data_IF_561489080929
#
_entry.id   IF_561489080929
#
_cell.length_a   1.000
_cell.length_b   1.000
_cell.length_c   1.000
_cell.angle_alpha   90.00
_cell.angle_beta   90.00
_cell.angle_gamma   90.00
#
_symmetry.space_group_name_H-M   'P 1'
#
loop_
_entity.id
_entity.type
_entity.pdbx_description
1 polymer ?
#
# COMPACT_ATOMS: atom_id res chain seq x y z
N UNK A 1 -58.99 54.06 6.70
CA UNK A 1 -58.52 54.25 5.60
C UNK A 1 -57.55 53.20 5.84
N UNK A 2 -58.14 51.95 5.47
CA UNK A 2 -57.39 50.54 5.10
C UNK A 2 -56.15 50.47 4.58
N UNK A 3 -55.02 50.24 4.91
CA UNK A 3 -54.02 49.62 4.44
C UNK A 3 -53.53 48.09 4.82
N UNK A 4 -53.85 46.97 4.58
CA UNK A 4 -53.56 45.58 5.04
C UNK A 4 -51.98 45.11 4.70
N UNK A 5 -51.27 44.89 5.71
CA UNK A 5 -49.56 44.07 5.79
C UNK A 5 -49.98 42.93 5.37
N UNK A 6 -49.72 42.23 4.34
CA UNK A 6 -49.98 40.81 4.27
C UNK A 6 -48.15 40.19 3.88
N UNK A 7 -48.21 39.38 4.54
CA UNK A 7 -47.25 38.20 4.67
C UNK A 7 -45.60 38.28 3.94
N UNK A 8 -44.73 37.81 4.52
CA UNK A 8 -43.74 37.08 3.84
C UNK A 8 -42.98 36.74 5.03
N UNK A 9 -43.13 35.71 5.60
CA UNK A 9 -41.53 35.00 6.45
C UNK A 9 -40.96 34.24 5.32
N UNK A 10 -39.81 34.25 5.63
CA UNK A 10 -38.99 34.23 4.92
C UNK A 10 -38.01 32.26 5.30
N UNK A 11 -38.41 31.49 3.90
CA UNK A 11 -38.25 30.15 4.47
C UNK A 11 -36.85 30.91 4.42
N UNK A 12 -36.39 29.73 5.73
CA UNK A 12 -34.87 29.65 5.78
C UNK A 12 -34.49 28.32 5.29
N UNK A 13 -33.89 28.34 4.23
CA UNK A 13 -33.57 27.48 3.53
C UNK A 13 -32.37 26.43 3.94
N UNK A 14 -32.75 25.42 4.41
CA UNK A 14 -32.12 24.46 5.47
C UNK A 14 -31.06 23.81 4.11
N UNK A 15 -29.89 24.42 3.96
CA UNK A 15 -28.48 23.96 3.22
C UNK A 15 -28.47 23.24 4.93
N UNK A 16 -28.77 21.92 5.08
CA UNK A 16 -28.20 20.77 5.24
C UNK A 16 -27.00 20.21 5.01
N UNK A 17 -25.96 20.56 4.49
CA UNK A 17 -25.15 19.89 3.91
C UNK A 17 -25.00 18.57 3.92
N UNK A 18 -24.83 17.84 3.00
CA UNK A 18 -24.75 16.39 3.10
C UNK A 18 -22.98 16.31 3.40
N UNK A 19 -23.18 16.00 5.06
CA UNK A 19 -22.35 15.62 5.47
C UNK A 19 -22.18 14.58 5.41
N UNK A 20 -21.34 13.63 3.93
CA UNK A 20 -20.68 12.54 3.82
C UNK A 20 -19.87 12.15 4.96
N UNK A 21 -20.57 11.47 5.84
CA UNK A 21 -19.60 10.51 6.90
C UNK A 21 -18.58 10.44 6.29
N UNK A 22 -17.85 10.40 7.05
CA UNK A 22 -15.61 10.37 7.31
C UNK A 22 -16.13 8.57 6.69
N UNK A 23 -16.78 7.83 5.94
CA UNK A 23 -16.41 6.35 5.98
C UNK A 23 -15.09 6.08 6.09
N UNK A 24 -14.37 6.20 7.02
CA UNK A 24 -12.92 5.30 7.48
C UNK A 24 -13.09 4.06 6.29
N UNK A 25 -12.31 4.32 5.67
CA UNK A 25 -11.89 3.45 4.29
C UNK A 25 -12.71 2.47 4.41
N UNK A 26 -14.05 2.17 3.69
CA UNK A 26 -14.49 0.68 3.61
C UNK A 26 -15.16 0.35 1.90
N UNK A 27 -13.88 -0.51 1.75
CA UNK A 27 -13.93 -0.43 0.30
C UNK A 27 -15.50 -0.64 -0.14
N UNK A 28 -15.89 -0.13 -0.94
CA UNK A 28 -17.28 -0.28 -1.52
C UNK A 28 -17.65 -1.78 -2.08
N UNK A 29 -18.75 -2.59 -1.66
CA UNK A 29 -18.86 -3.75 -1.79
C UNK A 29 -18.59 -4.50 -3.14
N UNK A 30 -18.37 -3.91 -4.32
CA UNK A 30 -17.65 -3.88 -5.58
C UNK A 30 -16.80 -3.31 -6.28
N UNK A 31 -16.08 -2.66 -5.16
CA UNK A 31 -14.33 -2.39 -5.13
C UNK A 31 -13.52 -3.39 -5.80
N UNK A 32 -13.18 -2.76 -7.23
CA UNK A 32 -12.38 -3.46 -7.19
C UNK A 32 -11.00 -3.18 -7.14
N UNK A 33 -10.35 -4.18 -5.85
CA UNK A 33 -8.68 -4.03 -5.40
C UNK A 33 -7.94 -4.24 -6.58
N UNK A 34 -6.90 -3.82 -6.89
CA UNK A 34 -5.63 -3.75 -7.89
C UNK A 34 -5.30 -5.63 -7.38
N UNK A 35 -5.08 -5.93 -8.85
CA UNK A 35 -4.07 -7.09 -8.07
C UNK A 35 -2.68 -6.86 -7.90
N UNK A 36 -1.65 -7.72 -7.25
CA UNK A 36 -0.23 -8.06 -7.01
C UNK A 36 0.33 -7.53 -8.60
N UNK A 37 -0.16 -7.81 -9.58
CA UNK A 37 0.58 -7.88 -10.95
C UNK A 37 0.53 -6.11 -11.24
N UNK A 38 -1.13 -5.69 -10.92
CA UNK A 38 -1.45 -4.24 -11.71
C UNK A 38 -1.04 -3.43 -10.58
N UNK A 39 -0.23 -3.26 -9.39
CA UNK A 39 0.11 -2.90 -8.31
C UNK A 39 1.30 -2.78 -8.75
N UNK A 40 2.15 -3.49 -9.19
CA UNK A 40 3.55 -3.64 -9.35
C UNK A 40 3.78 -3.43 -11.01
N UNK A 41 2.56 -3.53 -11.69
CA UNK A 41 2.69 -2.82 -13.22
C UNK A 41 2.66 -1.18 -12.63
N UNK A 42 1.85 -0.74 -12.47
CA UNK A 42 1.49 0.68 -12.08
C UNK A 42 2.80 1.38 -11.29
N UNK A 43 3.19 0.83 -10.41
CA UNK A 43 4.10 1.51 -9.40
C UNK A 43 5.63 1.85 -10.51
N UNK A 44 5.89 3.28 -10.32
CA UNK A 44 6.88 3.50 -11.38
C UNK A 44 8.73 3.31 -10.61
N UNK A 45 8.23 3.18 -8.86
CA UNK A 45 9.32 2.95 -8.32
C UNK A 45 9.42 1.67 -7.67
N UNK A 46 10.02 0.42 -7.48
CA UNK A 46 9.95 -0.70 -6.44
C UNK A 46 11.14 -0.77 -5.63
N UNK A 47 11.01 -0.94 -4.53
CA UNK A 47 12.65 -1.11 -3.87
C UNK A 47 12.36 -1.40 -2.65
N UNK A 48 13.36 -2.72 -2.05
CA UNK A 48 13.87 -2.83 -0.82
C UNK A 48 14.01 -1.77 0.14
N UNK A 49 13.32 -1.39 0.97
CA UNK A 49 14.38 -0.66 2.25
C UNK A 49 14.16 -0.92 3.14
N UNK A 50 15.25 -0.58 4.50
CA UNK A 50 15.05 -0.36 5.86
C UNK A 50 14.49 0.60 6.52
N UNK A 51 13.61 0.91 7.26
CA UNK A 51 13.50 1.14 8.19
C UNK A 51 14.33 1.68 9.24
N UNK A 52 14.92 2.89 9.21
CA UNK A 52 15.59 3.27 10.04
C UNK A 52 15.34 4.30 11.07
N UNK A 53 14.75 5.11 10.91
CA UNK A 53 14.23 6.36 12.11
C UNK A 53 13.05 6.81 11.96
N UNK A 54 11.87 6.83 13.02
CA UNK A 54 10.80 7.81 13.22
C UNK A 54 11.38 9.26 13.44
N UNK A 55 10.95 10.21 12.60
CA UNK A 55 10.71 11.15 12.83
C UNK A 55 9.96 11.76 13.53
N UNK A 56 9.07 12.71 14.23
CA UNK A 56 8.06 13.34 14.93
C UNK A 56 8.48 14.83 15.19
N UNK A 57 7.97 15.64 14.80
CA UNK A 57 7.67 17.07 14.74
C UNK A 57 6.39 17.60 15.50
N UNK A 58 7.04 18.30 17.02
CA UNK A 58 5.44 18.79 17.39
C UNK A 58 5.13 19.45 16.83
N UNK A 59 3.76 19.98 16.48
CA UNK A 59 3.04 20.84 15.88
C UNK A 59 2.66 21.94 16.91
N UNK A 60 2.38 23.17 16.53
CA UNK A 60 1.64 24.02 17.92
C UNK A 60 0.12 23.49 17.94
N UNK A 61 0.04 24.14 19.38
CA UNK A 61 -1.02 23.14 19.93
C UNK A 61 -2.67 23.25 19.58
N UNK A 62 -2.37 24.29 18.84
CA UNK A 62 -3.84 24.55 17.85
C UNK A 62 -4.07 23.38 16.35
N UNK A 63 -3.10 22.92 15.83
CA UNK A 63 -2.57 21.86 14.97
C UNK A 63 -3.51 20.22 15.47
N UNK A 64 -3.98 19.85 15.21
CA UNK A 64 -4.53 18.27 15.50
C UNK A 64 -3.79 16.98 15.25
N UNK A 65 -2.72 17.43 14.61
CA UNK A 65 -2.10 16.12 14.22
C UNK A 65 -0.57 16.20 14.32
N UNK A 66 0.23 15.57 14.87
CA UNK A 66 1.69 15.74 14.57
C UNK A 66 2.13 15.14 13.01
N UNK A 67 3.01 16.22 12.66
CA UNK A 67 4.10 15.61 11.09
C UNK A 67 4.79 14.63 11.53
N UNK A 68 4.79 13.53 10.93
CA UNK A 68 5.20 12.41 11.22
C UNK A 68 5.65 11.91 9.86
N UNK A 69 7.20 10.96 9.90
CA UNK A 69 7.56 10.55 8.81
C UNK A 69 8.24 9.11 9.40
N UNK A 70 8.71 8.44 8.67
CA UNK A 70 10.12 7.72 8.56
C UNK A 70 10.98 7.94 7.59
N UNK A 71 12.46 7.70 8.04
CA UNK A 71 13.70 7.53 7.17
C UNK A 71 14.07 6.09 6.44
N UNK A 72 14.34 6.05 5.44
CA UNK A 72 13.68 4.69 4.97
C UNK A 72 15.23 5.17 4.17
N UNK A 73 16.20 3.92 4.81
CA UNK A 73 17.41 3.41 3.67
C UNK A 73 17.25 2.64 2.59
N UNK A 74 17.69 2.85 1.20
CA UNK A 74 17.29 1.81 0.51
C UNK A 74 18.63 0.95 0.06
N UNK A 75 18.10 -0.41 0.27
CA UNK A 75 18.48 -1.58 0.38
C UNK A 75 19.18 -1.97 -1.42
N UNK A 76 17.76 -2.34 -2.29
CA UNK A 76 17.80 -2.66 -3.59
C UNK A 76 17.01 -2.40 -4.38
N UNK A 77 16.57 -1.56 -5.37
CA UNK A 77 15.99 -1.16 -6.29
C UNK A 77 15.68 -2.31 -7.32
N UNK A 78 14.60 -2.71 -6.87
CA UNK A 78 13.87 -3.54 -7.88
C UNK A 78 13.25 -3.18 -9.55
N UNK A 79 12.94 -2.24 -9.12
CA UNK A 79 12.14 -1.35 -10.83
C UNK A 79 12.54 0.05 -10.12
N UNK A 80 12.72 0.45 -11.94
CA UNK A 80 12.61 2.00 -12.11
C UNK A 80 13.94 2.77 -11.27
N UNK A 81 13.83 4.03 -11.30
CA UNK A 81 14.83 4.75 -10.18
C UNK A 81 14.61 4.87 -9.47
N UNK A 82 15.11 5.06 -8.27
CA UNK A 82 14.99 5.13 -7.18
C UNK A 82 16.02 5.91 -6.38
N UNK A 83 16.17 6.16 -4.81
CA UNK A 83 16.79 6.93 -4.05
C UNK A 83 18.02 6.33 -3.46
N UNK A 84 19.50 7.22 -4.09
CA UNK A 84 20.49 6.83 -3.62
C UNK A 84 20.89 6.96 -2.17
N UNK A 85 20.16 7.14 -1.53
CA UNK A 85 20.76 8.25 -0.17
C UNK A 85 19.26 7.90 0.77
N UNK A 86 19.42 7.32 2.19
CA UNK A 86 18.12 7.23 2.66
C UNK A 86 17.07 8.59 2.52
N UNK A 87 15.47 8.09 2.50
CA UNK A 87 15.07 9.06 2.48
C UNK A 87 13.76 9.14 2.75
N UNK A 88 12.77 10.22 3.34
CA UNK A 88 11.44 10.65 3.59
C UNK A 88 10.56 10.44 2.94
N UNK A 89 9.71 9.24 4.25
CA UNK A 89 8.33 9.20 3.64
C UNK A 89 7.32 9.89 4.75
N UNK A 90 6.52 10.78 4.12
CA UNK A 90 5.62 11.53 5.34
C UNK A 90 4.67 10.61 5.61
N UNK A 91 3.98 10.92 6.97
CA UNK A 91 2.61 10.38 7.30
C UNK A 91 2.66 9.26 7.84
N UNK A 92 3.95 8.78 7.89
CA UNK A 92 4.40 7.53 8.05
C UNK A 92 4.62 7.27 9.96
N UNK A 93 4.32 6.40 10.47
CA UNK A 93 4.87 5.89 12.15
C UNK A 93 5.53 4.43 12.08
N UNK A 94 7.01 5.31 12.66
CA UNK A 94 7.85 3.79 12.98
C UNK A 94 8.12 3.60 14.25
N UNK A 95 7.76 2.49 15.31
CA UNK A 95 8.06 2.11 16.68
C UNK A 95 9.12 1.42 16.57
N UNK A 96 9.96 1.19 17.69
CA UNK A 96 11.11 0.11 18.04
C UNK A 96 10.06 -0.77 18.19
N UNK A 97 10.88 -1.99 18.10
CA UNK A 97 10.72 -3.27 18.99
C UNK A 97 10.22 -3.51 20.27
N UNK A 98 9.61 -3.94 20.66
CA UNK A 98 9.03 -3.88 22.17
C UNK A 98 8.43 -3.14 22.27
N UNK A 99 8.44 -2.09 21.85
CA UNK A 99 7.61 -0.77 22.23
C UNK A 99 6.26 -0.29 21.53
N UNK A 100 5.87 -1.28 20.68
CA UNK A 100 4.66 -0.96 19.81
C UNK A 100 3.73 -1.78 20.62
N UNK A 101 2.19 -1.57 20.38
CA UNK A 101 1.27 -2.49 20.36
C UNK A 101 1.07 -3.64 19.51
N UNK A 102 1.26 -4.77 19.50
CA UNK A 102 1.08 -5.79 19.31
C UNK A 102 0.03 -5.49 17.70
N UNK A 103 -1.01 -4.84 17.67
CA UNK A 103 -1.17 -4.37 16.41
C UNK A 103 -0.67 -3.39 15.57
N UNK A 104 0.07 -2.68 16.13
CA UNK A 104 1.33 -1.34 15.47
C UNK A 104 2.42 -2.16 14.81
N UNK A 105 2.67 -3.34 15.34
CA UNK A 105 4.21 -4.38 15.38
C UNK A 105 4.01 -5.61 14.58
N UNK A 106 2.81 -6.00 14.43
CA UNK A 106 2.47 -7.15 13.43
C UNK A 106 3.28 -7.11 12.29
N UNK A 107 4.14 -8.11 11.85
CA UNK A 107 5.27 -8.14 10.59
C UNK A 107 4.13 -8.90 9.58
N UNK A 108 4.21 -8.51 8.33
CA UNK A 108 3.60 -9.23 7.46
C UNK A 108 3.71 -10.36 7.93
N UNK A 109 2.58 -11.39 6.89
CA UNK A 109 2.87 -12.73 6.81
C UNK A 109 3.44 -13.69 5.81
N UNK A 110 4.38 -13.97 5.85
CA UNK A 110 5.41 -14.14 4.52
C UNK A 110 4.86 -15.26 3.88
N UNK A 111 3.45 -15.84 4.14
CA UNK A 111 3.01 -16.67 3.29
C UNK A 111 1.30 -16.25 2.94
N UNK A 112 1.51 -15.28 3.21
CA UNK A 112 0.28 -14.35 3.07
C UNK A 112 0.52 -13.54 1.58
N UNK A 113 0.05 -13.45 0.43
CA UNK A 113 0.01 -13.17 -0.93
C UNK A 113 -1.29 -12.19 -1.53
N UNK A 114 -2.12 -12.32 -0.75
CA UNK A 114 -3.45 -11.78 -1.64
C UNK A 114 -4.05 -10.62 -0.68
N UNK A 115 -4.31 -10.77 0.28
CA UNK A 115 -4.25 -9.34 1.38
C UNK A 115 -3.62 -8.64 1.51
N UNK A 116 -3.73 -7.52 2.18
CA UNK A 116 -2.69 -6.10 2.38
C UNK A 116 -2.50 -6.42 3.61
N UNK A 117 -1.02 -5.80 4.39
CA UNK A 117 -1.28 -5.63 5.68
C UNK A 117 -2.42 -5.36 6.60
N UNK A 118 -2.06 -5.55 7.77
CA UNK A 118 -3.53 -5.68 8.23
C UNK A 118 -3.50 -4.03 8.43
N UNK A 119 -2.86 -3.60 9.37
CA UNK A 119 -2.31 -1.85 9.34
C UNK A 119 -3.16 -1.30 8.28
N UNK A 120 -3.50 -1.95 6.80
CA UNK A 120 -4.22 -0.93 5.85
C UNK A 120 -5.94 -0.58 6.29
N UNK A 121 -6.34 -1.53 7.11
CA UNK A 121 -7.38 -1.68 7.53
C UNK A 121 -7.79 -1.02 9.04
N UNK A 122 -6.54 -0.53 9.67
CA UNK A 122 -6.46 0.57 10.62
C UNK A 122 -6.73 2.02 10.60
N UNK A 123 -7.67 2.42 9.90
CA UNK A 123 -8.58 3.82 9.53
C UNK A 123 -7.57 4.34 8.64
N UNK A 124 -6.20 4.35 8.41
CA UNK A 124 -5.55 4.91 7.04
C UNK A 124 -5.54 4.34 5.87
N UNK A 125 -6.04 3.29 5.40
CA UNK A 125 -6.73 2.49 4.23
C UNK A 125 -5.52 2.14 3.28
N UNK A 126 -4.11 2.47 3.61
CA UNK A 126 -2.91 1.76 3.33
C UNK A 126 -2.05 1.67 4.53
N UNK A 127 -1.48 0.73 4.26
CA UNK A 127 -0.15 0.71 5.82
C UNK A 127 0.67 1.81 6.03
N UNK A 128 0.80 2.46 7.41
CA UNK A 128 1.41 3.41 7.68
C UNK A 128 1.96 3.14 8.93
N UNK A 129 1.88 2.18 9.70
CA UNK A 129 3.10 1.81 10.65
C UNK A 129 3.85 0.62 10.30
N UNK A 130 5.21 0.79 10.72
CA UNK A 130 6.25 -0.33 10.57
C UNK A 130 6.76 0.20 12.13
N UNK A 131 8.21 -0.58 11.58
CA UNK A 131 8.99 -1.13 12.73
C UNK A 131 10.46 -0.49 12.38
N UNK A 132 11.06 -0.07 13.44
CA UNK A 132 12.56 0.33 12.89
C UNK A 132 13.09 -0.62 13.08
N UNK A 133 13.96 -0.90 12.07
CA UNK A 133 14.94 -2.23 11.51
C UNK A 133 14.21 -3.37 10.11
N UNK A 134 13.14 -3.16 10.06
CA UNK A 134 12.67 -3.99 9.23
C UNK A 134 12.67 -3.65 8.09
N UNK A 135 12.90 -5.01 7.16
CA UNK A 135 13.21 -4.64 5.91
C UNK A 135 11.77 -4.94 5.50
N UNK A 136 11.52 -3.62 4.24
CA UNK A 136 9.81 -3.91 3.79
C UNK A 136 10.28 -3.66 1.82
N UNK A 137 9.11 -4.11 1.32
CA UNK A 137 9.45 -3.72 0.07
C UNK A 137 8.58 -2.42 -0.44
N UNK A 138 8.88 -1.64 -0.90
CA UNK A 138 7.71 -0.63 -0.97
C UNK A 138 7.84 -0.72 -2.51
N UNK A 139 6.66 0.11 -2.71
CA UNK A 139 5.72 0.25 -4.46
C UNK A 139 5.76 1.83 -4.33
N UNK A 140 6.99 2.91 -4.78
CA UNK A 140 6.23 4.38 -4.73
C UNK A 140 6.53 5.11 -5.53
N UNK A 141 6.03 5.99 -5.92
CA UNK A 141 6.03 7.51 -6.84
C UNK A 141 6.26 8.15 -6.69
N UNK A 142 6.64 9.50 -7.29
CA UNK A 142 7.18 11.12 -6.96
C UNK A 142 6.22 11.69 -6.89
N UNK A 143 5.10 12.59 -6.22
CA UNK A 143 4.53 13.74 -6.18
C UNK A 143 5.40 14.84 -5.72
N UNK A 144 5.40 16.43 -6.43
CA UNK A 144 6.08 16.99 -5.76
C UNK A 144 7.46 16.69 -5.48
N UNK A 145 8.00 15.97 -6.16
CA UNK A 145 9.71 15.92 -5.51
C UNK A 145 9.42 15.23 -4.66
N UNK A 146 8.73 14.15 -3.94
CA UNK A 146 8.64 14.01 -2.63
C UNK A 146 8.60 12.17 -2.74
N UNK A 147 9.20 11.53 -2.20
CA UNK A 147 8.77 10.00 -2.35
C UNK A 147 7.11 9.69 -1.78
N UNK A 148 6.16 9.54 -2.36
CA UNK A 148 5.05 8.57 -1.80
C UNK A 148 4.51 7.22 -2.13
N UNK A 149 3.54 6.46 -0.97
CA UNK A 149 2.96 4.96 -1.71
C UNK A 149 2.30 5.62 -3.04
N UNK A 150 3.00 4.31 -4.11
CA UNK A 150 2.13 4.25 -5.26
C UNK A 150 0.93 3.44 -4.93
N UNK A 151 0.11 3.88 -3.23
CA UNK A 151 -0.59 2.70 -3.07
C UNK A 151 -1.98 2.88 -3.97
N UNK A 152 -2.79 2.34 -4.45
CA UNK A 152 -4.54 2.22 -3.83
C UNK A 152 -4.56 2.24 -2.50
N UNK A 153 -6.25 1.75 -2.24
CA UNK A 153 -6.41 1.43 -0.82
C UNK A 153 -6.19 -0.05 -0.95
N UNK A 154 -6.25 -0.40 0.18
CA UNK A 154 -6.13 -1.84 0.61
C UNK A 154 -4.86 -2.57 -0.15
N UNK A 155 -4.12 -1.87 -0.74
CA UNK A 155 -2.69 -2.61 -1.30
C UNK A 155 -1.50 -2.68 -0.40
N UNK A 156 -1.06 -4.00 -1.09
CA UNK A 156 0.04 -4.19 -0.65
C UNK A 156 1.00 -3.66 -1.22
N UNK A 157 1.47 -2.13 -0.91
CA UNK A 157 2.52 -1.36 -1.16
C UNK A 157 3.34 -1.24 -0.36
N UNK A 158 3.38 -1.49 0.51
CA UNK A 158 4.35 -2.07 1.54
C UNK A 158 4.66 -2.75 2.36
N UNK A 159 5.08 -4.01 2.33
CA UNK A 159 5.28 -5.46 2.93
C UNK A 159 6.59 -5.63 3.52
N UNK A 160 6.60 -6.11 4.74
CA UNK A 160 7.88 -6.32 5.52
C UNK A 160 8.57 -7.85 4.77
N UNK A 161 9.35 -7.97 4.40
CA UNK A 161 10.06 -9.25 3.90
C UNK A 161 11.30 -9.84 5.18
N UNK A 162 10.98 -10.79 5.01
CA UNK A 162 12.50 -11.38 6.32
C UNK A 162 13.85 -11.51 5.60
N UNK A 163 13.75 -11.56 4.50
CA UNK A 163 15.43 -11.24 3.51
C UNK A 163 14.76 -10.35 1.82
N UNK A 164 16.08 -9.81 1.46
CA UNK A 164 16.13 -9.33 0.08
C UNK A 164 15.75 -10.28 -1.05
N UNK A 165 15.57 -12.10 -0.61
CA UNK A 165 14.95 -12.80 -1.41
C UNK A 165 14.23 -13.71 -0.79
N UNK A 166 13.14 -13.32 -0.36
CA UNK A 166 11.68 -13.47 0.57
C UNK A 166 10.87 -13.71 -0.33
N UNK A 167 9.66 -14.62 -0.07
CA UNK A 167 9.01 -15.09 -0.95
C UNK A 167 8.16 -13.94 -1.90
N UNK A 168 7.75 -12.72 -1.07
CA UNK A 168 7.11 -11.78 -1.64
C UNK A 168 8.08 -10.93 -2.87
N UNK A 169 9.43 -10.80 -2.20
CA UNK A 169 10.51 -10.16 -3.29
C UNK A 169 10.51 -10.87 -4.65
N UNK A 170 10.87 -12.64 -4.47
CA UNK A 170 10.19 -13.07 -6.03
C UNK A 170 9.29 -13.19 -6.79
N UNK A 171 7.89 -13.13 -6.12
CA UNK A 171 6.87 -12.35 -6.91
C UNK A 171 7.09 -11.16 -7.31
N UNK A 172 7.72 -10.38 -6.82
CA UNK A 172 7.76 -8.93 -7.17
C UNK A 172 8.47 -9.13 -8.48
N UNK A 173 9.59 -9.29 -8.06
CA UNK A 173 10.92 -9.52 -9.37
C UNK A 173 10.17 -10.32 -11.14
N UNK A 174 9.35 -11.32 -10.86
CA UNK A 174 8.06 -12.02 -11.52
C UNK A 174 7.35 -10.76 -12.07
N UNK A 175 6.52 -10.18 -11.30
CA UNK A 175 5.62 -9.34 -11.49
C UNK A 175 6.42 -8.13 -12.31
N UNK A 176 7.31 -7.67 -12.29
CA UNK A 176 8.25 -6.33 -13.14
C UNK A 176 8.73 -6.98 -14.26
N UNK A 177 8.89 -8.32 -14.41
CA UNK A 177 9.26 -8.86 -15.58
C UNK A 177 8.02 -9.05 -16.56
N UNK A 178 7.05 -9.65 -15.83
CA UNK A 178 6.02 -9.94 -16.45
C UNK A 178 4.96 -8.56 -17.07
N UNK A 179 5.13 -6.96 -16.37
CA UNK A 179 4.70 -6.19 -16.62
C UNK A 179 5.48 -5.42 -17.91
N UNK A 180 6.32 -5.86 -18.17
CA UNK A 180 7.52 -5.08 -19.46
C UNK A 180 7.03 -6.25 -20.54
N UNK A 181 6.34 -6.80 -20.52
CA UNK A 181 5.86 -8.03 -21.97
C UNK A 181 4.60 -7.98 -22.17
N UNK A 182 4.29 -7.83 -23.62
CA UNK A 182 3.23 -7.42 -24.32
C UNK A 182 2.07 -8.50 -23.63
N UNK A 183 1.16 -8.65 -23.87
CA UNK A 183 -0.86 -9.50 -23.05
C UNK A 183 -0.24 -10.76 -22.91
N UNK A 184 0.20 -10.65 -24.68
CA UNK A 184 -0.22 -12.30 -25.28
C UNK A 184 1.53 -13.45 -24.56
N UNK A 185 2.60 -12.62 -24.30
CA UNK A 185 4.00 -13.04 -24.13
C UNK A 185 3.63 -13.57 -22.38
N UNK A 186 3.06 -12.10 -21.65
CA UNK A 186 2.67 -11.77 -20.23
C UNK A 186 2.34 -13.09 -19.64
N UNK A 187 1.14 -13.60 -19.85
CA UNK A 187 0.08 -14.60 -19.77
C UNK A 187 1.14 -16.02 -20.31
N UNK A 188 1.59 -16.18 -21.10
CA UNK A 188 2.88 -17.38 -21.15
C UNK A 188 4.23 -17.15 -20.36
N UNK A 189 4.95 -16.47 -19.87
CA UNK A 189 5.48 -16.40 -19.16
C UNK A 189 5.14 -16.19 -17.56
N UNK A 190 4.02 -15.59 -17.50
CA UNK A 190 3.62 -16.24 -15.82
C UNK A 190 2.94 -18.09 -15.40
N UNK A 191 2.29 -18.41 -16.61
CA UNK A 191 2.21 -20.02 -16.64
C UNK A 191 3.42 -21.04 -16.38
N UNK A 192 5.02 -19.97 -16.85
CA UNK A 192 6.02 -20.90 -17.22
C UNK A 192 6.54 -20.68 -15.67
N UNK A 193 6.44 -19.61 -14.95
CA UNK A 193 6.83 -19.24 -13.88
C UNK A 193 6.11 -19.86 -12.51
N UNK A 194 4.78 -19.95 -12.54
CA UNK A 194 3.69 -20.61 -11.96
C UNK A 194 3.99 -22.74 -12.05
N UNK A 195 4.59 -22.91 -13.16
CA UNK A 195 4.89 -24.10 -13.73
C UNK A 195 6.03 -24.32 -13.37
N UNK A 196 7.19 -23.90 -13.06
CA UNK A 196 8.72 -24.02 -12.53
C UNK A 196 8.25 -24.14 -10.78
N UNK A 197 7.39 -22.87 -10.26
CA UNK A 197 7.44 -23.07 -8.54
C UNK A 197 6.14 -24.76 -8.64
N UNK A 198 5.71 -25.29 -9.30
CA UNK A 198 4.80 -26.16 -9.03
C UNK A 198 6.21 -27.78 -9.53
N UNK A 199 6.99 -27.46 -10.59
CA UNK A 199 7.76 -28.68 -10.55
C UNK A 199 8.96 -29.69 -9.87
N UNK A 200 8.85 -29.12 -8.36
CA UNK A 200 9.34 -29.50 -7.45
C UNK A 200 8.42 -30.43 -6.06
N UNK A 201 9.39 -31.14 -5.06
CA UNK A 201 9.05 -31.34 -4.45
C UNK A 201 9.06 -30.33 -3.28
N UNK A 202 7.41 -29.60 -3.21
CA UNK A 202 7.69 -28.35 -2.80
C UNK A 202 7.05 -27.85 -1.17
N UNK A 203 7.70 -26.97 -0.98
CA UNK A 203 7.17 -26.37 0.56
C UNK A 203 5.57 -25.79 0.16
N UNK A 204 4.86 -25.43 1.37
CA UNK A 204 4.09 -24.78 1.27
C UNK A 204 3.56 -23.32 0.54
N UNK A 205 4.96 -22.56 1.03
CA UNK A 205 5.25 -20.95 -0.05
C UNK A 205 5.32 -21.50 -1.31
N UNK A 206 5.72 -22.14 -2.29
CA UNK A 206 5.58 -22.31 -3.49
C UNK A 206 4.55 -22.31 -4.01
N UNK A 207 3.99 -23.42 -3.12
CA UNK A 207 2.38 -23.40 -3.82
C UNK A 207 1.39 -22.02 -3.53
N UNK A 208 1.57 -21.56 -2.27
CA UNK A 208 1.05 -20.18 -2.21
C UNK A 208 1.43 -19.26 -3.52
N UNK A 209 2.72 -18.96 -3.62
CA UNK A 209 3.51 -18.04 -4.75
C UNK A 209 2.48 -18.58 -6.30
N UNK A 210 2.43 -19.90 -6.39
CA UNK A 210 2.03 -20.48 -7.97
C UNK A 210 0.62 -20.01 -7.85
N UNK A 211 -0.16 -20.04 -7.06
CA UNK A 211 -1.35 -19.49 -6.53
C UNK A 211 -1.91 -18.48 -6.69
N UNK A 212 -0.99 -17.56 -6.18
CA UNK A 212 -1.16 -16.20 -6.20
C UNK A 212 -0.97 -15.33 -8.10
N UNK A 213 0.26 -16.19 -8.44
CA UNK A 213 0.35 -16.03 -9.88
C UNK A 213 -0.60 -16.62 -10.99
N UNK A 214 -1.23 -17.52 -10.85
CA UNK A 214 -2.51 -18.34 -11.14
C UNK A 214 -3.78 -17.02 -11.14
N UNK A 215 -4.21 -16.95 -9.91
CA UNK A 215 -4.58 -15.58 -9.85
C UNK A 215 -4.51 -14.58 -11.00
N UNK A 216 -3.67 -14.13 -11.11
CA UNK A 216 -2.94 -12.89 -12.18
C UNK A 216 -3.52 -13.45 -13.24
N UNK A 217 -3.41 -14.80 -13.54
CA UNK A 217 -3.26 -15.42 -15.23
C UNK A 217 -5.38 -15.32 -15.11
N UNK A 218 -5.75 -15.41 -14.63
CA UNK A 218 -7.11 -15.86 -14.31
C UNK A 218 -7.94 -14.62 -14.36
N UNK A 219 -7.27 -13.50 -14.16
CA UNK A 219 -7.71 -12.29 -13.88
C UNK A 219 -8.07 -11.84 -15.40
N UNK A 220 -9.76 -11.28 -15.44
CA UNK A 220 -9.72 -10.77 -16.51
C UNK A 220 -9.89 -8.96 -16.56
N UNK A 221 -9.00 -8.49 -17.66
CA UNK A 221 -8.73 -7.26 -17.63
C UNK A 221 -10.47 -6.01 -17.39
#
# INVERSE_FOLDING_TARGET
MARRFVTRILILWVCLGLAGEAAACTPARHARLETNLELVARAPTILIGRVVRWDRKKVPENQYYEESSILVEPVEILKGEGPQAPFRLDDMLAMTEGLASPADSQPSAYDEFREPHVNAYMGGCIRYNFVIGQLVVFLLATEKGMWVPSASIFSRWAEDVPSVDGPWVKLVRIYVQASQLPKGQRRKFLRAERDKLLAGDLGRIERLMADDIDRQIKRRP
#
